data_IF_005557281250
#
_entry.id   IF_005557281250
#
_cell.length_a   1.000
_cell.length_b   1.000
_cell.length_c   1.000
_cell.angle_alpha   90.00
_cell.angle_beta   90.00
_cell.angle_gamma   90.00
#
_symmetry.space_group_name_H-M   'P 1'
#
loop_
_entity.id
_entity.type
_entity.pdbx_description
1 polymer ?
#
# COMPACT_ATOMS: atom_id res chain seq x y z
N UNK A 1 18.69 -11.69 -15.58
CA UNK A 1 17.63 -10.71 -14.76
C UNK A 1 16.44 -10.83 -14.83
N UNK A 2 15.79 -10.21 -15.96
CA UNK A 2 14.80 -10.68 -16.19
C UNK A 2 14.26 -11.89 -16.33
N UNK A 3 14.84 -12.99 -16.49
CA UNK A 3 14.68 -14.55 -16.23
C UNK A 3 14.52 -14.41 -14.75
N UNK A 4 14.83 -13.95 -13.93
CA UNK A 4 14.62 -13.93 -12.55
C UNK A 4 13.20 -13.35 -12.37
N UNK A 5 12.34 -12.33 -12.80
CA UNK A 5 11.01 -11.66 -12.20
C UNK A 5 10.21 -12.97 -13.31
N UNK A 6 10.31 -12.84 -14.57
CA UNK A 6 9.99 -13.80 -15.56
C UNK A 6 10.26 -14.76 -16.39
N UNK A 7 10.87 -16.45 -15.48
CA UNK A 7 11.20 -17.29 -16.00
C UNK A 7 10.47 -17.70 -17.12
N UNK A 8 9.15 -17.71 -17.92
CA UNK A 8 8.15 -18.46 -18.51
C UNK A 8 8.11 -17.84 -19.61
N UNK A 9 8.81 -16.45 -19.91
CA UNK A 9 8.42 -15.49 -21.36
C UNK A 9 9.82 -14.67 -21.42
N UNK A 10 9.78 -14.56 -22.83
CA UNK A 10 11.39 -13.63 -23.12
C UNK A 10 10.86 -12.38 -23.43
N UNK A 11 9.86 -11.86 -23.67
CA UNK A 11 8.84 -10.80 -23.52
C UNK A 11 8.61 -10.20 -22.52
N UNK A 12 8.79 -8.97 -22.00
CA UNK A 12 8.88 -8.23 -20.72
C UNK A 12 6.91 -8.05 -20.76
N UNK A 13 6.40 -7.27 -21.78
CA UNK A 13 5.32 -7.17 -21.87
C UNK A 13 4.19 -8.34 -21.38
N UNK A 14 4.81 -9.15 -21.80
CA UNK A 14 3.69 -10.60 -21.78
C UNK A 14 4.04 -10.85 -20.41
N UNK A 15 4.74 -11.06 -19.64
CA UNK A 15 5.50 -11.47 -18.67
C UNK A 15 4.71 -10.13 -17.31
N UNK A 16 4.97 -9.06 -17.70
CA UNK A 16 3.56 -8.01 -17.58
C UNK A 16 1.89 -8.25 -17.13
N UNK A 17 2.11 -8.03 -18.18
CA UNK A 17 0.27 -8.64 -18.42
C UNK A 17 -0.64 -9.97 -17.38
N UNK A 18 0.76 -11.39 -17.28
CA UNK A 18 0.69 -12.36 -16.81
C UNK A 18 0.40 -12.04 -15.42
N UNK A 19 1.34 -11.56 -14.70
CA UNK A 19 1.52 -11.11 -13.41
C UNK A 19 0.17 -10.06 -12.57
N UNK A 20 -0.40 -9.32 -14.13
CA UNK A 20 -1.00 -8.42 -13.85
C UNK A 20 -2.78 -9.07 -13.50
N UNK A 21 -2.68 -10.07 -14.32
CA UNK A 21 -3.90 -10.81 -14.28
C UNK A 21 -4.02 -11.90 -12.96
N UNK A 22 -2.92 -12.45 -12.31
CA UNK A 22 -2.99 -13.27 -11.26
C UNK A 22 -2.95 -12.38 -10.18
N UNK A 23 -2.05 -11.15 -9.96
CA UNK A 23 -2.14 -9.83 -8.64
C UNK A 23 -3.58 -9.24 -8.42
N UNK A 24 -4.20 -9.38 -9.72
CA UNK A 24 -5.63 -9.06 -9.86
C UNK A 24 -6.57 -10.30 -9.65
N UNK A 25 -6.53 -11.61 -9.69
CA UNK A 25 -7.62 -12.48 -9.06
C UNK A 25 -7.30 -12.97 -7.35
N UNK A 26 -6.21 -12.61 -7.38
CA UNK A 26 -5.81 -12.64 -5.58
C UNK A 26 -5.99 -11.03 -5.01
N UNK A 27 -6.07 -10.29 -5.47
CA UNK A 27 -6.56 -8.91 -4.81
C UNK A 27 -7.92 -9.36 -4.63
N UNK A 28 -8.52 -9.24 -5.97
CA UNK A 28 -10.15 -10.13 -5.69
C UNK A 28 -10.70 -10.77 -4.66
N UNK A 29 -9.72 -12.27 -4.43
CA UNK A 29 -9.81 -12.64 -3.17
C UNK A 29 -10.19 -12.64 -2.13
N UNK A 30 -8.61 -11.58 -1.71
CA UNK A 30 -8.40 -11.08 -0.52
C UNK A 30 -9.24 -10.11 -0.05
N UNK A 31 -9.61 -8.87 -1.15
CA UNK A 31 -10.75 -7.59 -0.76
C UNK A 31 -12.28 -8.06 -0.93
N UNK A 32 -12.26 -9.36 -1.52
CA UNK A 32 -13.88 -9.27 -1.64
C UNK A 32 -14.67 -9.69 -0.18
N UNK A 33 -13.94 -10.70 0.74
CA UNK A 33 -14.20 -11.73 1.70
C UNK A 33 -14.25 -10.32 2.92
N UNK A 34 -13.02 -9.80 2.77
CA UNK A 34 -12.59 -8.63 4.02
C UNK A 34 -13.84 -7.59 3.73
N UNK A 35 -14.08 -6.96 2.50
CA UNK A 35 -15.08 -5.71 2.33
C UNK A 35 -16.48 -6.47 2.68
N UNK A 36 -16.58 -7.70 2.48
CA UNK A 36 -18.14 -8.31 2.91
C UNK A 36 -18.42 -8.54 4.04
N UNK A 37 -17.45 -8.80 4.89
CA UNK A 37 -16.81 -9.05 6.65
C UNK A 37 -17.60 -7.58 7.38
N UNK A 38 -16.84 -6.77 6.49
CA UNK A 38 -16.70 -5.65 7.41
C UNK A 38 -18.04 -4.46 6.79
N UNK A 39 -19.23 -4.73 5.58
CA UNK A 39 -20.23 -4.14 5.07
C UNK A 39 -21.39 -4.92 6.00
N UNK A 40 -21.34 -6.59 6.48
CA UNK A 40 -22.15 -7.29 7.27
C UNK A 40 -21.91 -6.80 8.60
N UNK A 41 -20.62 -6.51 9.34
CA UNK A 41 -20.41 -6.06 10.77
C UNK A 41 -21.08 -4.67 10.80
N UNK A 42 -20.28 -3.82 10.12
CA UNK A 42 -21.00 -2.65 10.46
C UNK A 42 -22.31 -1.56 9.65
N UNK A 43 -23.01 -2.60 8.57
CA UNK A 43 -24.65 -2.24 7.61
C UNK A 43 -25.83 -3.19 7.83
N UNK A 44 -25.69 -4.41 8.78
CA UNK A 44 -26.14 -5.23 8.73
C UNK A 44 -27.93 -4.77 8.40
N UNK A 45 -28.26 -4.33 9.15
CA UNK A 45 -29.74 -3.24 9.19
C UNK A 45 -29.99 -2.55 7.72
N UNK A 46 -28.85 -1.55 7.55
CA UNK A 46 -29.63 -0.86 6.46
C UNK A 46 -28.94 -1.79 4.92
N UNK A 47 -28.96 -3.15 4.87
CA UNK A 47 -28.34 -3.96 3.31
C UNK A 47 -30.18 -4.41 3.10
N UNK A 48 -30.73 -4.67 4.25
CA UNK A 48 -31.49 -5.31 4.49
C UNK A 48 -32.87 -4.51 3.67
N UNK A 49 -32.76 -3.37 3.82
CA UNK A 49 -33.37 -2.12 2.75
C UNK A 49 -33.33 -1.85 1.46
N UNK A 50 -32.13 -2.03 0.86
CA UNK A 50 -31.65 -1.94 -0.70
C UNK A 50 -30.92 -2.67 -0.94
N UNK A 51 -30.98 -3.66 -1.28
CA UNK A 51 -29.29 -4.64 -1.71
C UNK A 51 -28.96 -3.87 -2.74
N UNK A 52 -29.30 -3.94 -4.02
CA UNK A 52 -28.53 -3.81 -5.40
C UNK A 52 -28.05 -2.46 -5.61
N UNK A 53 -28.21 -1.47 -5.03
CA UNK A 53 -27.53 -0.11 -5.44
C UNK A 53 -26.08 0.08 -4.84
N UNK A 54 -26.56 -0.51 -3.87
CA UNK A 54 -25.23 -1.08 -2.28
C UNK A 54 -24.22 -1.45 -2.67
N UNK A 55 -24.51 -2.88 -2.95
CA UNK A 55 -23.78 -4.10 -4.11
C UNK A 55 -23.25 -3.14 -5.20
N UNK A 56 -23.79 -2.59 -5.87
CA UNK A 56 -23.34 -2.44 -7.10
C UNK A 56 -22.13 -1.05 -6.68
N UNK A 57 -21.68 -0.16 -5.58
CA UNK A 57 -21.62 0.47 -5.50
C UNK A 57 -19.91 0.14 -4.03
N UNK A 58 -20.15 -0.95 -3.42
CA UNK A 58 -19.28 -1.48 -2.99
C UNK A 58 -18.49 -2.43 -3.85
N UNK A 59 -18.94 -3.33 -5.00
CA UNK A 59 -18.18 -4.55 -5.91
C UNK A 59 -17.46 -2.96 -7.14
N UNK A 60 -18.02 -1.69 -7.17
CA UNK A 60 -17.19 -0.93 -8.01
C UNK A 60 -16.00 -0.16 -7.51
N UNK A 61 -16.30 -0.10 -5.97
CA UNK A 61 -15.09 0.60 -5.05
C UNK A 61 -13.92 -0.33 -4.82
N UNK A 62 -14.25 -1.92 -4.54
CA UNK A 62 -13.50 -2.89 -4.44
C UNK A 62 -12.91 -2.98 -5.66
N UNK A 63 -13.50 -2.89 -6.73
CA UNK A 63 -12.79 -3.35 -8.30
C UNK A 63 -12.04 -2.23 -8.48
N UNK A 64 -12.31 -0.91 -8.42
CA UNK A 64 -11.24 0.41 -8.49
C UNK A 64 -10.19 0.11 -7.38
N UNK A 65 -10.57 -0.53 -6.15
CA UNK A 65 -8.93 -0.42 -5.61
C UNK A 65 -8.30 -2.15 -6.28
N UNK A 66 -8.75 -2.82 -6.35
CA UNK A 66 -7.97 -3.85 -6.74
C UNK A 66 -7.36 -3.29 -8.24
N UNK A 67 -7.93 -2.57 -8.97
CA UNK A 67 -7.32 -2.06 -10.05
C UNK A 67 -6.19 -1.35 -9.57
N UNK A 68 -6.27 -0.75 -8.56
CA UNK A 68 -5.29 0.21 -8.76
C UNK A 68 -4.15 -0.43 -7.78
N UNK A 69 -4.60 -1.60 -6.99
CA UNK A 69 -3.70 -2.09 -6.07
C UNK A 69 -2.66 -3.08 -7.44
N UNK A 70 -3.35 -3.63 -8.64
CA UNK A 70 -2.74 -4.27 -9.53
C UNK A 70 -1.89 -3.92 -10.36
N UNK A 71 -2.37 -2.52 -10.84
CA UNK A 71 -1.87 -1.25 -11.75
C UNK A 71 -0.30 -1.27 -11.07
N UNK A 72 -0.29 -1.09 -9.89
CA UNK A 72 0.35 0.02 -8.82
C UNK A 72 2.04 -1.37 -8.90
N UNK A 73 1.55 -2.37 -8.47
CA UNK A 73 2.59 -4.07 -8.55
C UNK A 73 2.94 -3.87 -10.03
N UNK A 74 2.44 -3.76 -11.17
CA UNK A 74 2.91 -4.25 -12.32
C UNK A 74 3.46 -3.02 -12.62
N UNK A 75 3.51 -1.75 -12.37
CA UNK A 75 3.91 -0.65 -12.97
C UNK A 75 5.07 -0.74 -12.31
N UNK A 76 5.42 -0.75 -11.15
CA UNK A 76 6.63 -1.08 -10.38
C UNK A 76 7.45 -2.21 -11.27
N UNK A 77 7.20 -3.56 -11.41
CA UNK A 77 8.10 -4.37 -11.83
C UNK A 77 8.08 -3.88 -13.46
N UNK A 78 7.45 -3.47 -14.45
CA UNK A 78 7.53 -2.95 -15.84
C UNK A 78 8.52 -1.98 -15.92
N UNK A 79 8.57 -1.21 -15.01
CA UNK A 79 9.63 -0.21 -15.15
C UNK A 79 10.94 -0.31 -14.69
N UNK A 80 11.56 -1.10 -14.12
CA UNK A 80 12.45 -1.35 -13.91
C UNK A 80 12.73 -1.85 -15.12
N UNK A 81 12.47 -2.96 -15.70
CA UNK A 81 12.56 -3.78 -17.14
C UNK A 81 13.15 -2.63 -17.86
N UNK A 82 12.00 -1.56 -18.01
CA UNK A 82 12.04 -0.85 -18.92
C UNK A 82 13.76 0.32 -18.72
N UNK A 83 13.66 0.81 -17.74
CA UNK A 83 14.61 2.00 -17.22
C UNK A 83 16.31 0.58 -17.45
N UNK A 84 16.22 -0.46 -17.33
CA UNK A 84 17.14 -1.06 -17.54
C UNK A 84 17.40 -1.86 -18.94
N UNK A 85 16.24 -2.04 -19.51
CA UNK A 85 16.34 -2.49 -20.95
C UNK A 85 17.37 -0.55 -21.58
N UNK A 86 16.80 0.51 -21.42
CA UNK A 86 17.13 1.50 -22.08
C UNK A 86 18.68 1.94 -21.36
N UNK A 87 18.87 1.84 -20.06
CA UNK A 87 20.32 2.44 -19.64
C UNK A 87 21.33 1.24 -19.31
N UNK A 88 20.98 -0.27 -19.42
CA UNK A 88 21.83 -1.52 -19.68
C UNK A 88 22.77 -1.52 -18.27
N UNK A 89 22.88 -0.60 -17.10
CA UNK A 89 23.61 -0.31 -15.69
C UNK A 89 22.22 -0.10 -14.82
N UNK A 90 22.32 -0.55 -13.92
CA UNK A 90 21.62 -0.26 -12.41
C UNK A 90 22.05 0.93 -11.94
N UNK A 91 21.55 1.86 -11.67
CA UNK A 91 21.63 3.42 -11.12
C UNK A 91 20.88 3.32 -10.12
N UNK A 92 20.88 4.10 -8.84
CA UNK A 92 20.40 4.61 -7.65
C UNK A 92 19.17 5.07 -8.21
N UNK A 93 19.22 5.88 -8.99
CA UNK A 93 18.54 7.04 -9.37
C UNK A 93 17.09 6.41 -9.98
N UNK A 94 17.43 5.01 -10.49
CA UNK A 94 16.43 4.47 -11.19
C UNK A 94 14.81 4.08 -10.25
N UNK A 95 15.54 3.67 -8.95
CA UNK A 95 14.61 2.99 -7.62
C UNK A 95 13.41 4.26 -7.48
N UNK A 96 14.29 5.38 -7.09
CA UNK A 96 13.45 6.92 -7.18
C UNK A 96 12.46 7.05 -8.48
N UNK A 97 12.89 6.87 -9.29
CA UNK A 97 11.78 7.26 -10.09
C UNK A 97 10.64 6.04 -10.70
N UNK A 98 11.18 4.88 -10.25
CA UNK A 98 10.32 3.92 -10.46
C UNK A 98 9.39 4.30 -9.18
N UNK A 99 9.88 4.15 -8.15
CA UNK A 99 9.06 4.79 -6.80
C UNK A 99 7.53 5.40 -7.29
N UNK A 100 7.97 6.61 -8.06
CA UNK A 100 7.63 7.98 -8.31
C UNK A 100 6.68 7.84 -9.15
N UNK A 101 6.65 6.64 -10.46
CA UNK A 101 6.28 6.22 -11.46
C UNK A 101 5.21 5.02 -10.86
N UNK A 102 5.06 4.24 -10.20
CA UNK A 102 4.53 3.19 -9.43
C UNK A 102 3.20 4.03 -8.47
N UNK A 103 4.17 5.04 -7.56
CA UNK A 103 3.34 5.56 -6.50
C UNK A 103 2.10 6.53 -7.39
N UNK A 104 2.71 7.18 -8.87
CA UNK A 104 1.58 7.99 -9.36
C UNK A 104 0.16 6.94 -10.02
N UNK A 105 -0.17 5.73 -9.82
CA UNK A 105 -1.06 5.12 -9.85
C UNK A 105 -2.27 5.33 -8.81
N UNK A 106 -1.44 5.62 -7.37
CA UNK A 106 -2.50 6.33 -6.74
C UNK A 106 -3.65 6.79 -6.98
N UNK A 107 -4.08 7.95 -7.74
CA UNK A 107 -4.18 8.72 -8.75
C UNK A 107 -5.71 7.82 -9.29
N UNK A 108 -5.66 6.69 -9.52
CA UNK A 108 -6.27 5.86 -10.21
C UNK A 108 -7.59 5.63 -8.81
N UNK A 109 -7.01 5.25 -7.93
CA UNK A 109 -8.11 5.47 -6.31
C UNK A 109 -9.07 7.04 -6.01
N UNK A 110 -10.22 6.68 -5.37
CA UNK A 110 -10.67 7.63 -4.92
C UNK A 110 -10.26 8.83 -4.03
N UNK A 111 -10.47 9.93 -4.11
CA UNK A 111 -9.37 11.23 -3.25
C UNK A 111 -9.68 10.84 -2.03
N UNK A 112 -10.75 10.26 -1.27
CA UNK A 112 -10.86 10.22 -0.04
C UNK A 112 -10.28 9.13 0.60
N UNK A 113 -10.01 8.25 -0.10
CA UNK A 113 -8.75 6.86 0.63
C UNK A 113 -7.48 7.00 -0.21
N UNK A 114 -6.85 8.27 -1.26
CA UNK A 114 -5.48 8.02 -1.19
C UNK A 114 -4.91 8.71 -0.06
N UNK A 115 -5.29 9.49 0.91
CA UNK A 115 -4.77 10.09 2.35
C UNK A 115 -4.88 9.05 2.96
N UNK A 116 -5.68 8.46 3.66
CA UNK A 116 -5.60 7.11 4.42
C UNK A 116 -4.62 6.22 3.88
N UNK A 117 -4.39 6.20 2.82
CA UNK A 117 -3.24 4.72 2.17
C UNK A 117 -1.89 5.55 2.39
N UNK A 118 -2.21 6.98 2.12
CA UNK A 118 -0.78 7.74 2.10
C UNK A 118 0.03 7.58 3.26
N UNK A 119 -0.99 7.84 4.49
CA UNK A 119 -0.76 7.68 6.06
C UNK A 119 -0.53 6.54 6.60
N UNK A 120 -1.23 5.05 5.92
CA UNK A 120 -0.82 3.82 6.46
C UNK A 120 0.32 3.73 5.81
N UNK A 121 1.05 4.18 4.69
CA UNK A 121 2.13 3.45 4.25
C UNK A 121 3.81 4.78 4.53
N UNK A 122 3.19 5.42 5.03
CA UNK A 122 4.13 6.89 5.19
C UNK A 122 5.35 6.35 6.54
N UNK A 123 4.63 5.64 8.01
CA UNK A 123 5.18 5.12 9.06
C UNK A 123 6.14 3.88 8.34
N UNK A 124 5.66 2.94 7.52
CA UNK A 124 6.69 2.00 6.95
C UNK A 124 7.98 2.21 6.21
N UNK A 125 7.40 3.75 4.98
CA UNK A 125 8.74 4.40 4.61
C UNK A 125 9.26 4.70 5.73
N UNK A 126 9.00 5.44 6.63
CA UNK A 126 10.08 5.90 7.62
C UNK A 126 10.80 5.37 8.43
N UNK A 127 10.26 3.70 9.18
CA UNK A 127 10.97 3.04 9.45
C UNK A 127 11.58 2.13 8.15
N UNK A 128 11.77 2.05 7.03
CA UNK A 128 12.36 1.69 6.13
C UNK A 128 13.88 2.48 5.72
N UNK A 129 13.42 3.79 5.92
CA UNK A 129 14.31 5.12 5.80
C UNK A 129 15.39 4.53 6.97
N UNK A 130 14.70 4.54 7.99
CA UNK A 130 15.70 4.17 9.53
C UNK A 130 16.84 3.10 9.08
N UNK A 131 15.83 1.93 8.52
CA UNK A 131 17.19 0.87 8.46
C UNK A 131 17.92 0.55 7.93
N UNK A 132 17.46 1.66 6.50
CA UNK A 132 18.53 1.98 5.64
C UNK A 132 19.46 2.63 5.71
N UNK A 133 19.58 3.92 7.12
CA UNK A 133 20.19 4.91 7.36
C UNK A 133 21.02 4.34 8.46
N UNK A 134 20.91 3.42 9.13
CA UNK A 134 21.69 2.68 10.30
C UNK A 134 22.65 1.62 8.83
N UNK A 135 22.03 0.98 8.28
CA UNK A 135 22.89 0.26 7.69
C UNK A 135 23.82 1.05 6.55
N UNK A 136 23.86 2.08 6.35
CA UNK A 136 24.30 2.92 5.62
C UNK A 136 25.68 3.60 6.68
N UNK A 137 25.53 3.64 7.79
CA UNK A 137 25.88 4.12 9.14
C UNK A 137 26.50 5.96 9.48
N UNK A 138 24.53 6.58 8.65
CA UNK A 138 24.22 7.46 9.04
C UNK A 138 23.88 7.72 10.69
N UNK A 139 22.93 6.50 11.11
CA UNK A 139 22.62 6.61 12.28
C UNK A 139 23.18 4.97 13.15
N UNK A 140 23.19 5.69 14.50
CA UNK A 140 23.40 4.64 15.22
C UNK A 140 22.50 3.94 16.32
N UNK A 141 22.09 2.63 15.43
CA UNK A 141 21.15 1.16 16.28
C UNK A 141 21.12 1.50 17.89
N UNK A 142 20.31 1.68 18.48
CA UNK A 142 20.14 1.80 20.16
C UNK A 142 19.32 0.85 20.19
N UNK A 143 20.22 -0.15 21.00
CA UNK A 143 19.67 -1.49 21.49
C UNK A 143 18.83 -1.36 22.37
N UNK A 144 17.29 -2.04 22.02
CA UNK A 144 16.11 -1.92 22.70
C UNK A 144 15.43 -0.56 22.51
N UNK A 145 15.97 -0.11 21.55
CA UNK A 145 15.15 1.72 21.04
C UNK A 145 13.75 1.64 20.66
N UNK A 146 13.18 0.36 20.72
CA UNK A 146 11.65 -0.12 20.47
C UNK A 146 10.96 0.37 21.51
N UNK A 147 11.62 -0.19 22.62
CA UNK A 147 11.14 0.08 23.93
C UNK A 147 10.87 1.37 24.51
N UNK A 148 11.90 2.25 24.30
CA UNK A 148 12.27 3.72 24.84
C UNK A 148 11.11 4.58 23.72
N UNK A 149 10.93 4.25 22.79
CA UNK A 149 10.19 4.43 21.56
C UNK A 149 8.42 4.25 21.91
N UNK A 150 8.07 3.44 22.40
CA UNK A 150 6.98 2.73 22.50
C UNK A 150 6.45 3.42 24.08
N UNK A 151 7.43 3.45 25.23
CA UNK A 151 6.93 3.62 26.62
C UNK A 151 7.13 5.67 26.21
N UNK A 152 7.63 6.24 25.70
CA UNK A 152 7.91 8.06 25.09
C UNK A 152 5.88 8.26 24.72
N UNK A 153 5.69 7.48 23.33
CA UNK A 153 4.52 7.22 22.64
C UNK A 153 3.45 7.49 23.72
N UNK A 154 3.46 5.92 24.96
CA UNK A 154 2.45 5.64 25.46
C UNK A 154 1.97 7.13 26.83
N UNK A 155 3.51 7.45 27.07
CA UNK A 155 3.71 8.53 28.35
C UNK A 155 2.82 9.91 27.23
N UNK A 156 3.33 10.27 26.43
CA UNK A 156 2.44 11.23 25.63
C UNK A 156 0.84 11.15 25.23
N UNK A 157 0.49 10.13 24.91
CA UNK A 157 -0.94 9.91 24.71
C UNK A 157 -1.46 9.91 26.30
N UNK A 158 -1.07 9.39 27.15
CA UNK A 158 -1.47 9.90 28.52
C UNK A 158 -1.64 11.54 28.87
N UNK A 159 -0.20 11.92 28.82
CA UNK A 159 -0.40 13.24 29.10
C UNK A 159 -1.65 13.92 28.08
N UNK A 160 -2.06 14.16 26.76
CA UNK A 160 -2.93 14.49 25.76
C UNK A 160 -4.11 13.73 26.73
N UNK A 161 -4.26 12.77 27.04
CA UNK A 161 -5.49 12.81 27.65
C UNK A 161 -5.76 12.54 29.23
N UNK A 162 -4.75 13.22 29.80
CA UNK A 162 -4.94 14.04 30.93
C UNK A 162 -5.33 15.61 31.08
N UNK A 163 -4.94 16.16 29.65
CA UNK A 163 -4.75 17.53 29.85
C UNK A 163 -6.01 18.15 29.28
N UNK A 164 -6.55 17.42 27.55
CA UNK A 164 -7.49 17.61 27.17
C UNK A 164 -8.53 16.43 27.09
N UNK A 165 -9.28 15.96 28.22
CA UNK A 165 -10.21 14.97 28.03
C UNK A 165 -11.44 14.68 26.62
N UNK A 166 -11.54 16.28 26.34
CA UNK A 166 -12.63 16.50 25.80
C UNK A 166 -12.38 16.29 24.17
N UNK A 167 -11.50 16.49 23.63
CA UNK A 167 -10.93 16.08 22.09
C UNK A 167 -11.16 14.50 21.46
N UNK A 168 -11.27 13.36 22.24
CA UNK A 168 -11.83 12.49 21.73
C UNK A 168 -13.03 12.17 21.79
N UNK A 169 -13.73 12.17 20.18
CA UNK A 169 -15.25 12.06 20.27
C UNK A 169 -15.38 10.42 20.36
N UNK A 170 -15.46 9.98 21.20
CA UNK A 170 -16.20 8.61 21.45
C UNK A 170 -17.84 8.69 20.15
N UNK A 171 -17.75 8.12 19.20
CA UNK A 171 -18.09 7.72 17.88
C UNK A 171 -18.90 6.79 18.10
#
# INVERSE_FOLDING_TARGET
>A
MCSLQHPRHSNCELGALEFFGQEWKRALNLYLPLNAIMTLIFRGTSILKKPGVNLYQYLVSTGRSTLFLSAYCTMAWYSICCFRRFTGKDRMWMYYVNGLLSGSMVLIEAPGRRLELGLYCLPRAIESLWNCGVKWGWWHDIKNGEGLYFSVMTGILMMLYQKDPASIHEG
#
